data_IF_583768337673
#
_entry.id   IF_583768337673
#
_cell.length_a   1.000
_cell.length_b   1.000
_cell.length_c   1.000
_cell.angle_alpha   90.00
_cell.angle_beta   90.00
_cell.angle_gamma   90.00
#
_symmetry.space_group_name_H-M   'P 1'
#
loop_
_entity.id
_entity.type
_entity.pdbx_description
1 polymer ?
#
# COMPACT_ATOMS: atom_id res chain seq x y z
N UNK A 1 -2.94 10.72 8.60
CA UNK A 1 -2.76 9.23 8.51
C UNK A 1 -3.91 8.78 9.11
N UNK A 2 -4.69 8.10 8.36
CA UNK A 2 -6.39 8.03 8.46
C UNK A 2 -6.27 6.40 9.30
N UNK A 3 -6.32 5.63 10.18
CA UNK A 3 -6.37 4.56 10.39
C UNK A 3 -7.44 3.85 9.60
N UNK A 4 -7.79 3.21 9.17
CA UNK A 4 -9.13 2.64 8.56
C UNK A 4 -8.88 0.81 8.36
N UNK A 5 -10.12 0.15 8.47
CA UNK A 5 -9.79 -0.80 8.14
C UNK A 5 -9.62 -1.37 6.74
N UNK A 6 -9.26 -1.56 5.68
CA UNK A 6 -9.13 -1.68 4.78
C UNK A 6 -9.52 -2.90 4.10
N UNK A 7 -10.28 -3.62 3.88
CA UNK A 7 -10.53 -5.24 3.82
C UNK A 7 -9.90 -5.38 2.38
N UNK A 8 -9.27 -6.44 2.25
CA UNK A 8 -8.83 -6.55 0.99
C UNK A 8 -8.37 -5.69 -0.25
N UNK A 9 -7.11 -4.65 0.15
CA UNK A 9 -6.98 -3.80 -0.91
C UNK A 9 -5.31 -4.44 -1.03
N UNK A 10 -5.08 -4.35 -2.24
CA UNK A 10 -4.11 -4.97 -3.10
C UNK A 10 -3.05 -3.61 -3.70
N UNK A 11 -1.77 -4.29 -3.58
CA UNK A 11 -0.81 -3.01 -4.26
C UNK A 11 -1.19 -3.36 -5.71
N UNK A 12 -1.47 -2.00 -6.42
CA UNK A 12 -1.39 -1.67 -8.33
C UNK A 12 -3.01 -1.02 -7.98
N UNK A 13 -3.71 -1.52 -7.17
CA UNK A 13 -5.09 -0.79 -6.94
C UNK A 13 -5.26 0.64 -6.75
N UNK A 14 -6.50 1.25 -7.19
CA UNK A 14 -7.00 2.54 -6.95
C UNK A 14 -7.81 2.88 -5.80
N UNK A 15 -7.40 3.70 -5.14
CA UNK A 15 -8.04 4.22 -4.05
C UNK A 15 -8.39 5.68 -4.09
N UNK A 16 -9.70 6.19 -4.24
CA UNK A 16 -9.90 7.28 -3.33
C UNK A 16 -10.00 8.57 -2.41
N UNK A 17 -9.13 8.90 -1.84
CA UNK A 17 -8.70 9.79 -0.31
C UNK A 17 -9.48 11.43 -1.11
N UNK A 18 -10.56 12.06 -0.24
CA UNK A 18 -10.62 13.37 -0.41
C UNK A 18 -10.58 13.63 -2.18
N UNK A 19 -11.58 13.15 -2.57
CA UNK A 19 -11.76 13.18 -3.68
C UNK A 19 -10.97 13.02 -4.98
N UNK A 20 -9.68 12.45 -4.50
CA UNK A 20 -8.56 12.23 -5.33
C UNK A 20 -8.17 10.86 -5.47
N UNK A 21 -8.17 10.34 -6.99
CA UNK A 21 -7.79 9.10 -6.91
C UNK A 21 -5.85 8.65 -6.92
N UNK A 22 -5.36 7.50 -6.18
CA UNK A 22 -4.47 7.68 -6.15
C UNK A 22 -3.78 5.35 -6.38
N UNK A 23 -2.67 5.51 -6.33
CA UNK A 23 -2.40 3.94 -6.94
C UNK A 23 -1.80 3.50 -5.50
N UNK A 24 -1.87 2.43 -4.90
CA UNK A 24 -1.24 1.84 -3.94
C UNK A 24 -0.10 1.10 -4.04
N UNK A 25 1.02 1.50 -3.75
CA UNK A 25 2.43 1.29 -4.08
C UNK A 25 2.76 0.41 -2.73
N UNK A 26 1.76 0.49 -2.07
CA UNK A 26 2.36 -0.67 -0.39
C UNK A 26 1.72 -0.46 0.38
N UNK A 27 1.48 -1.88 0.77
CA UNK A 27 0.21 -2.48 1.78
C UNK A 27 0.91 -3.29 3.05
N UNK A 28 1.07 -2.59 4.14
CA UNK A 28 1.98 -2.96 5.32
C UNK A 28 0.99 -3.27 6.46
N UNK A 29 1.11 -4.36 7.04
CA UNK A 29 0.39 -5.03 8.13
C UNK A 29 0.67 -4.79 9.55
N UNK A 30 0.82 -4.43 10.43
CA UNK A 30 1.65 -4.12 11.79
C UNK A 30 0.43 -5.58 12.86
N UNK A 31 1.55 -6.79 13.08
CA UNK A 31 0.69 -7.39 13.90
C UNK A 31 1.24 -6.98 15.53
N UNK A 32 0.38 -7.14 16.67
CA UNK A 32 0.95 -7.58 17.76
C UNK A 32 0.71 -8.80 18.54
N UNK A 33 1.22 -9.19 19.39
CA UNK A 33 1.46 -10.62 19.82
C UNK A 33 0.63 -10.30 21.20
N UNK A 34 -0.88 -10.81 21.06
CA UNK A 34 -1.42 -11.06 22.14
C UNK A 34 -2.13 -12.18 22.58
N UNK A 35 -1.96 -12.76 24.28
CA UNK A 35 -1.98 -14.28 24.70
C UNK A 35 -1.64 -15.28 23.73
N UNK A 36 0.04 -14.83 23.51
CA UNK A 36 0.36 -16.37 22.48
C UNK A 36 -0.04 -16.02 21.37
N UNK A 37 -0.68 -15.26 20.65
CA UNK A 37 -1.36 -15.22 19.31
C UNK A 37 -1.15 -14.01 18.38
N UNK A 38 -0.50 -13.84 17.53
CA UNK A 38 -0.16 -12.51 16.41
C UNK A 38 -1.28 -12.02 16.03
N UNK A 39 -2.39 -10.93 16.08
CA UNK A 39 -2.99 -10.39 15.95
C UNK A 39 -2.82 -9.10 15.19
N UNK A 40 -3.72 -8.86 14.30
CA UNK A 40 -3.41 -8.14 13.14
C UNK A 40 -3.79 -6.63 13.93
N UNK A 41 -3.22 -5.35 14.63
CA UNK A 41 -3.73 -4.18 15.13
C UNK A 41 -3.83 -2.97 14.02
N UNK A 42 -2.63 -3.01 12.57
CA UNK A 42 -3.48 -1.98 12.16
C UNK A 42 -2.77 -2.39 10.67
N UNK A 43 -3.57 -1.33 9.61
CA UNK A 43 -3.44 -1.40 8.22
C UNK A 43 -3.07 -0.41 7.94
N UNK A 44 -1.87 -0.07 6.65
CA UNK A 44 -1.55 1.13 6.43
C UNK A 44 -1.43 0.73 4.77
N UNK A 45 -1.64 1.58 3.96
CA UNK A 45 -1.21 1.78 2.81
C UNK A 45 -0.66 3.22 2.57
N UNK A 46 0.61 2.73 2.37
CA UNK A 46 0.92 3.72 0.95
C UNK A 46 0.57 4.38 -0.43
N UNK A 47 0.48 5.45 -0.45
CA UNK A 47 0.05 5.52 -2.21
C UNK A 47 1.16 6.12 -2.74
N UNK A 48 0.65 6.84 -4.49
CA UNK A 48 1.58 7.46 -5.25
C UNK A 48 0.19 7.81 -5.89
N UNK A 49 0.64 9.31 -6.55
CA UNK A 49 -0.44 9.73 -7.92
C UNK A 49 0.05 8.66 -8.89
N UNK A 50 -1.17 8.19 -9.69
CA UNK A 50 -0.97 7.10 -10.73
C UNK A 50 0.40 7.21 -11.67
N UNK A 51 0.53 8.64 -11.85
CA UNK A 51 1.77 8.97 -12.96
C UNK A 51 3.08 8.63 -12.20
N UNK A 52 3.27 8.67 -10.64
CA UNK A 52 4.33 8.47 -10.19
C UNK A 52 4.76 7.04 -9.83
N UNK A 53 3.68 6.39 -9.79
CA UNK A 53 3.68 4.66 -9.77
C UNK A 53 4.02 4.25 -10.59
N UNK A 54 3.68 4.25 -12.11
CA UNK A 54 4.09 4.26 -13.12
C UNK A 54 5.37 4.24 -13.54
N UNK A 55 6.04 5.30 -13.23
CA UNK A 55 7.17 5.85 -13.31
C UNK A 55 8.50 4.84 -12.75
N UNK A 56 7.83 4.63 -11.07
CA UNK A 56 8.64 3.96 -10.60
C UNK A 56 8.89 2.53 -10.89
N UNK A 57 7.93 1.66 -11.28
CA UNK A 57 7.38 0.15 -11.88
C UNK A 57 8.62 0.45 -12.75
N UNK A 58 8.26 1.67 -14.51
CA UNK A 58 9.24 1.76 -14.93
C UNK A 58 10.37 1.67 -14.65
N UNK A 59 11.07 2.43 -13.99
CA UNK A 59 12.88 2.54 -13.72
C UNK A 59 13.20 1.47 -12.95
N UNK A 60 11.99 0.59 -11.82
CA UNK A 60 12.84 -0.48 -11.59
C UNK A 60 12.58 -1.76 -12.46
N UNK A 61 12.17 -1.51 -13.58
CA UNK A 61 12.47 -2.87 -14.57
C UNK A 61 13.32 -2.32 -15.34
N UNK A 62 13.51 -1.37 -15.92
CA UNK A 62 14.86 -0.74 -16.27
C UNK A 62 16.17 -1.11 -15.31
N UNK A 63 16.46 -1.28 -13.90
CA UNK A 63 17.55 -1.38 -13.24
C UNK A 63 17.63 -3.04 -13.18
N UNK A 64 16.43 -3.40 -13.25
CA UNK A 64 16.71 -4.98 -13.22
C UNK A 64 16.66 -5.75 -14.85
N UNK A 65 16.91 -5.54 -15.53
CA UNK A 65 17.42 -5.79 -17.14
C UNK A 65 19.24 -5.24 -17.02
N UNK A 66 19.74 -4.35 -16.27
CA UNK A 66 20.86 -3.59 -16.27
C UNK A 66 21.61 -5.03 -15.59
#
# INVERSE_FOLDING_TARGET
>A
MRNGNFPNMQCGESVTIEGQTYTISAVTHRYQLRKGKYEASEQRLDVLSTGRYILNLYLENLLEQS
#
